data_IF_328578209660
#
_entry.id   IF_328578209660
#
_cell.length_a   1.000
_cell.length_b   1.000
_cell.length_c   1.000
_cell.angle_alpha   90.00
_cell.angle_beta   90.00
_cell.angle_gamma   90.00
#
_symmetry.space_group_name_H-M   'P 1'
#
loop_
_entity.id
_entity.type
_entity.pdbx_description
1 polymer ?
#
# COMPACT_ATOMS: atom_id res chain seq x y z
N UNK A 1 -0.60 -6.63 18.54
CA UNK A 1 0.01 -7.60 17.15
C UNK A 1 -0.85 -7.56 15.95
N UNK A 2 -0.71 -6.94 14.86
CA UNK A 2 -1.83 -7.31 14.09
C UNK A 2 -1.05 -8.19 13.22
N UNK A 3 -1.81 -9.51 12.80
CA UNK A 3 -1.09 -11.15 12.47
C UNK A 3 -1.55 -10.58 10.93
N UNK A 4 -0.98 -10.34 10.12
CA UNK A 4 -1.50 -10.00 9.02
C UNK A 4 -1.28 -11.46 8.26
N UNK A 5 -2.57 -12.22 8.11
CA UNK A 5 -2.89 -13.54 6.88
C UNK A 5 -2.81 -13.92 5.87
N UNK A 6 -3.60 -12.51 5.45
CA UNK A 6 -4.07 -12.17 3.66
C UNK A 6 -3.81 -11.22 3.02
N UNK A 7 -3.34 -11.29 1.94
CA UNK A 7 -3.06 -9.62 1.48
C UNK A 7 -4.31 -8.74 1.75
N UNK A 8 -5.96 -8.95 1.64
CA UNK A 8 -6.98 -8.65 2.36
C UNK A 8 -6.70 -7.72 3.58
N UNK A 9 -5.97 -8.53 4.33
CA UNK A 9 -6.19 -8.35 5.76
C UNK A 9 -4.85 -6.90 5.46
N UNK A 10 -3.96 -6.93 5.11
CA UNK A 10 -3.03 -6.22 4.82
C UNK A 10 -3.53 -4.45 4.43
N UNK A 11 -4.59 -4.81 3.17
CA UNK A 11 -5.40 -3.78 2.29
C UNK A 11 -6.09 -2.73 3.66
N UNK A 12 -6.54 -3.33 4.64
CA UNK A 12 -7.70 -3.32 4.94
C UNK A 12 -6.60 -2.24 6.61
N UNK A 13 -5.68 -2.87 7.07
CA UNK A 13 -5.16 -2.40 7.76
C UNK A 13 -4.17 -1.44 7.56
N UNK A 14 -3.82 -1.25 6.13
CA UNK A 14 -3.13 -0.13 5.66
C UNK A 14 -4.25 1.22 5.35
N UNK A 15 -5.45 0.85 4.81
CA UNK A 15 -6.64 1.94 4.89
C UNK A 15 -7.02 2.14 6.63
N UNK A 16 -6.67 1.76 7.47
CA UNK A 16 -7.02 1.79 8.36
C UNK A 16 -6.05 3.08 9.24
N UNK A 17 -4.99 2.33 9.21
CA UNK A 17 -3.43 3.33 8.91
C UNK A 17 -3.86 4.56 8.51
N UNK A 18 -3.90 4.89 7.08
CA UNK A 18 -4.22 5.41 6.49
C UNK A 18 -5.68 6.71 6.82
N UNK A 19 -6.29 6.01 7.29
CA UNK A 19 -7.11 7.35 7.99
C UNK A 19 -7.51 7.60 9.04
N UNK A 20 -6.05 7.07 9.97
CA UNK A 20 -5.98 7.65 11.14
C UNK A 20 -4.92 8.44 11.20
N UNK A 21 -4.13 8.38 10.19
CA UNK A 21 -3.13 9.28 9.87
C UNK A 21 -3.45 10.60 9.24
N UNK A 22 -4.77 10.65 8.57
CA UNK A 22 -5.38 11.46 7.89
C UNK A 22 -4.59 11.79 6.61
N UNK A 23 -3.97 10.66 5.80
CA UNK A 23 -3.01 10.92 4.78
C UNK A 23 -3.96 10.60 3.65
N UNK A 24 -3.54 10.99 2.51
CA UNK A 24 -4.35 10.86 1.30
C UNK A 24 -3.56 9.49 0.62
N UNK A 25 -3.89 8.48 -0.24
CA UNK A 25 -3.27 7.64 -1.09
C UNK A 25 -1.96 7.99 -1.37
N UNK A 26 -1.70 8.89 -2.08
CA UNK A 26 -0.29 9.58 -2.43
C UNK A 26 0.50 9.95 -1.67
N UNK A 27 -0.38 10.40 -0.44
CA UNK A 27 1.08 11.20 0.86
C UNK A 27 1.53 8.97 1.46
N UNK A 28 0.62 8.25 2.12
CA UNK A 28 0.91 7.46 2.08
C UNK A 28 2.40 6.51 1.06
N UNK A 29 2.08 6.42 -0.02
CA UNK A 29 2.37 5.90 -1.04
C UNK A 29 4.34 6.82 -0.94
N UNK A 30 4.11 7.85 -1.14
CA UNK A 30 5.35 8.46 -0.85
C UNK A 30 6.26 8.07 0.51
N UNK A 31 5.15 8.16 1.30
CA UNK A 31 5.67 7.78 2.98
C UNK A 31 6.08 6.94 3.22
N UNK A 32 5.94 5.56 2.17
CA UNK A 32 6.06 4.26 2.31
C UNK A 32 6.64 3.81 0.80
N UNK A 33 7.61 5.17 0.13
CA UNK A 33 8.49 4.41 -0.90
C UNK A 33 8.20 3.66 -1.85
N UNK A 34 6.42 3.72 -1.91
CA UNK A 34 5.90 3.04 -3.28
C UNK A 34 4.69 3.82 -4.17
N UNK A 35 4.29 3.02 -5.34
CA UNK A 35 3.78 3.66 -6.02
C UNK A 35 2.56 3.97 -5.72
N UNK A 36 1.70 5.56 -5.95
CA UNK A 36 0.01 5.40 -5.64
C UNK A 36 -0.49 4.18 -5.75
N UNK A 37 -0.80 3.67 -7.05
CA UNK A 37 -0.86 2.71 -7.86
C UNK A 37 -1.08 1.18 -7.41
N UNK A 38 -0.12 1.05 -6.34
CA UNK A 38 0.34 -0.04 -5.64
C UNK A 38 -0.53 0.32 -4.39
N UNK A 39 -0.67 1.43 -3.27
CA UNK A 39 -1.50 1.31 -2.41
C UNK A 39 -3.42 1.13 -2.99
N UNK A 40 -3.82 1.65 -3.88
CA UNK A 40 -5.18 1.05 -4.71
C UNK A 40 -4.89 0.34 -4.50
N UNK A 41 -4.21 -0.68 -5.58
CA UNK A 41 -4.53 -2.02 -5.70
C UNK A 41 -4.44 -2.94 -4.04
N UNK A 42 -3.47 -2.32 -3.46
CA UNK A 42 -3.67 -2.95 -2.00
C UNK A 42 -4.52 -2.61 -0.95
N UNK A 43 -5.19 -1.34 -0.97
CA UNK A 43 -6.39 -1.42 -0.50
C UNK A 43 -7.38 -1.85 -1.45
N UNK A 44 -7.26 -2.13 -2.70
CA UNK A 44 -8.23 -2.91 -3.05
C UNK A 44 -8.16 -4.80 -2.53
N UNK A 45 -7.44 -5.14 -1.69
CA UNK A 45 -7.31 -6.37 -1.75
C UNK A 45 -6.25 -7.47 -2.74
N UNK A 46 -6.43 -6.87 -3.65
CA UNK A 46 -5.58 -7.68 -4.77
C UNK A 46 -4.55 -8.27 -4.87
N UNK A 47 -4.47 -10.06 -4.74
CA UNK A 47 -3.23 -10.78 -4.46
C UNK A 47 -2.05 -10.18 -5.27
N UNK A 48 -0.84 -9.43 -4.56
CA UNK A 48 0.20 -8.98 -4.87
C UNK A 48 1.28 -10.24 -5.94
N UNK A 49 0.64 -10.64 -6.60
CA UNK A 49 1.00 -11.71 -7.70
C UNK A 49 2.45 -11.38 -8.60
N UNK A 50 2.65 -10.52 -8.59
CA UNK A 50 3.97 -9.61 -9.51
C UNK A 50 4.13 -8.16 -9.13
N UNK A 51 4.93 -8.52 -8.44
CA UNK A 51 5.70 -7.23 -7.77
C UNK A 51 6.69 -6.87 -8.66
N UNK A 52 6.61 -6.46 -9.97
CA UNK A 52 8.02 -5.71 -10.15
C UNK A 52 8.15 -4.26 -9.82
N UNK A 53 8.81 -4.49 -9.02
CA UNK A 53 9.94 -2.86 -8.51
C UNK A 53 10.04 -2.38 -9.54
N UNK A 54 9.86 -1.29 -10.77
CA UNK A 54 10.50 0.10 -11.52
C UNK A 54 10.47 1.09 -10.26
N UNK A 55 10.88 0.79 -9.08
CA UNK A 55 11.32 2.16 -8.32
C UNK A 55 13.24 2.08 -8.73
N UNK A 56 13.35 2.19 -9.83
CA UNK A 56 14.75 2.25 -10.64
C UNK A 56 15.08 2.73 -11.43
N UNK A 57 14.14 4.01 -11.75
CA UNK A 57 14.21 5.06 -12.93
C UNK A 57 13.75 6.37 -12.37
N UNK A 58 13.65 7.39 -12.16
CA UNK A 58 14.44 8.97 -12.09
C UNK A 58 14.68 9.37 -11.25
N UNK A 59 16.08 9.80 -11.02
CA UNK A 59 16.68 10.88 -10.39
C UNK A 59 15.63 12.54 -11.40
#
# INVERSE_FOLDING_TARGET
>A
MISIRSPQQLGDALRAARKQLGLTQSQLALAAGVDVRFVVELEAGKPTGVWRNQAATCF
#
